data_IF_068003749991
#
_entry.id   IF_068003749991
#
_cell.length_a   1.000
_cell.length_b   1.000
_cell.length_c   1.000
_cell.angle_alpha   90.00
_cell.angle_beta   90.00
_cell.angle_gamma   90.00
#
_symmetry.space_group_name_H-M   'P 1'
#
loop_
_entity.id
_entity.type
_entity.pdbx_description
1 polymer ?
#
# COMPACT_ATOMS: atom_id res chain seq x y z
N UNK A 1 -17.60 6.62 24.96
CA UNK A 1 -16.00 6.38 24.72
C UNK A 1 -15.51 5.11 25.66
N UNK A 2 -15.25 4.21 24.86
CA UNK A 2 -14.65 2.76 25.40
C UNK A 2 -13.16 3.17 25.55
N UNK A 3 -12.35 2.95 26.51
CA UNK A 3 -11.16 3.15 27.11
C UNK A 3 -10.62 1.75 27.04
N UNK A 4 -9.75 1.17 26.33
CA UNK A 4 -9.26 -0.07 25.80
C UNK A 4 -8.01 0.01 25.95
N UNK A 5 -7.30 -0.70 26.90
CA UNK A 5 -5.85 -1.24 27.09
C UNK A 5 -5.23 -2.19 26.12
N UNK A 6 -4.00 -1.91 25.59
CA UNK A 6 -3.84 -2.58 24.56
C UNK A 6 -2.06 -3.37 24.98
N UNK A 7 -2.06 -4.73 25.08
CA UNK A 7 -0.84 -5.06 25.84
C UNK A 7 -0.37 -5.81 24.53
N UNK A 8 0.63 -5.55 24.68
CA UNK A 8 2.24 -6.33 23.78
C UNK A 8 3.88 -6.22 24.28
N UNK A 9 3.99 -6.06 23.38
CA UNK A 9 5.70 -5.64 23.87
C UNK A 9 6.29 -4.84 22.14
N UNK A 10 7.78 -4.25 22.38
CA UNK A 10 8.37 -3.74 21.20
C UNK A 10 9.36 -4.62 21.04
N UNK A 11 9.24 -4.27 19.64
CA UNK A 11 10.66 -5.50 18.73
C UNK A 11 11.45 -4.82 18.25
N UNK A 12 12.54 -5.02 18.10
CA UNK A 12 13.47 -4.32 17.25
C UNK A 12 13.21 -5.98 16.07
N UNK A 13 13.50 -5.09 15.03
CA UNK A 13 13.28 -6.06 13.77
C UNK A 13 14.60 -5.34 12.70
N UNK A 14 15.62 -6.34 12.39
CA UNK A 14 16.80 -6.19 11.89
C UNK A 14 16.94 -7.19 10.60
N UNK A 15 17.20 -6.85 9.42
CA UNK A 15 17.62 -7.79 8.52
C UNK A 15 19.22 -7.43 8.06
N UNK A 16 19.82 -8.37 7.60
CA UNK A 16 21.41 -8.31 7.41
C UNK A 16 22.01 -8.04 6.33
N UNK A 17 20.88 -7.12 5.61
CA UNK A 17 21.15 -6.01 4.42
C UNK A 17 20.65 -4.34 4.96
N UNK A 18 19.90 -4.28 6.11
CA UNK A 18 19.92 -3.15 6.94
C UNK A 18 21.07 -2.55 7.75
N UNK A 19 20.98 -1.11 8.15
CA UNK A 19 22.49 -0.45 8.57
C UNK A 19 21.53 -0.47 9.96
N UNK A 20 20.70 -0.36 10.31
CA UNK A 20 20.12 0.11 11.73
C UNK A 20 18.56 -0.97 12.31
N UNK A 21 18.20 -1.22 13.31
CA UNK A 21 16.96 -2.28 13.37
C UNK A 21 15.82 -1.00 13.27
N UNK A 22 14.95 -1.56 12.82
CA UNK A 22 13.24 -0.72 12.97
C UNK A 22 12.63 -1.31 14.17
N UNK A 23 11.95 -0.55 15.05
CA UNK A 23 11.16 -0.97 16.07
C UNK A 23 9.41 -1.10 15.84
N UNK A 24 9.00 -1.96 15.98
CA UNK A 24 7.35 -2.09 15.70
C UNK A 24 6.62 -2.81 17.17
N UNK A 25 5.71 -2.75 17.94
CA UNK A 25 4.62 -3.16 18.30
C UNK A 25 3.76 -4.18 18.24
N UNK A 26 3.89 -5.03 18.71
CA UNK A 26 2.96 -6.24 18.72
C UNK A 26 2.33 -6.77 19.65
N UNK A 27 0.97 -7.27 19.50
CA UNK A 27 0.19 -7.62 20.89
C UNK A 27 0.61 -8.71 21.09
N UNK A 28 1.43 -9.81 19.76
CA UNK A 28 1.48 -11.21 20.29
C UNK A 28 3.07 -11.15 20.31
N UNK A 29 3.70 -12.20 20.68
CA UNK A 29 5.32 -12.78 20.84
C UNK A 29 5.47 -12.90 19.32
N UNK A 30 6.48 -12.04 18.76
CA UNK A 30 6.63 -11.96 17.44
C UNK A 30 8.48 -12.37 17.51
N UNK A 31 9.23 -12.81 18.26
CA UNK A 31 10.21 -13.02 18.59
C UNK A 31 10.69 -14.50 17.64
N UNK A 32 11.50 -13.63 16.87
CA UNK A 32 12.35 -15.00 15.44
C UNK A 32 13.72 -14.97 14.69
N UNK A 33 14.26 -15.09 14.23
CA UNK A 33 16.06 -15.32 14.02
C UNK A 33 16.58 -13.63 14.08
N UNK A 34 15.74 -12.61 13.44
CA UNK A 34 15.34 -11.29 12.88
C UNK A 34 14.49 -10.10 13.59
N UNK A 35 14.19 -11.01 14.72
CA UNK A 35 13.46 -10.17 15.51
C UNK A 35 13.51 -10.52 17.05
N UNK A 36 13.56 -9.31 18.16
CA UNK A 36 14.09 -9.51 19.40
C UNK A 36 12.87 -8.93 20.16
N UNK A 37 12.45 -9.72 21.08
CA UNK A 37 11.39 -8.36 21.87
C UNK A 37 12.71 -7.39 22.70
N UNK A 38 12.61 -6.42 22.61
CA UNK A 38 13.10 -5.54 23.24
C UNK A 38 12.53 -5.27 24.96
N UNK A 39 11.10 -4.90 25.04
CA UNK A 39 10.35 -4.79 26.00
C UNK A 39 9.11 -5.14 26.50
N UNK A 40 8.49 -5.20 27.35
CA UNK A 40 6.89 -5.45 27.43
C UNK A 40 5.97 -3.67 27.32
N UNK A 41 5.45 -3.88 26.79
CA UNK A 41 4.70 -2.32 26.76
C UNK A 41 3.40 -2.64 26.46
N UNK A 42 2.33 -1.51 27.37
CA UNK A 42 0.96 -1.60 27.21
C UNK A 42 0.44 0.05 27.04
N UNK A 43 -0.46 0.55 26.49
CA UNK A 43 -0.95 1.85 26.41
C UNK A 43 -2.62 1.48 26.44
N UNK A 44 -3.33 2.78 26.67
CA UNK A 44 -4.44 2.99 26.97
C UNK A 44 -4.69 4.05 25.93
N UNK A 45 -5.99 3.82 25.35
CA UNK A 45 -6.72 4.46 23.96
C UNK A 45 -8.38 4.58 24.31
N UNK A 46 -8.63 5.99 23.86
CA UNK A 46 -9.80 6.18 24.17
C UNK A 46 -10.45 6.01 22.46
N UNK A 47 -11.08 5.08 22.57
CA UNK A 47 -11.93 4.30 21.12
C UNK A 47 -13.42 5.04 21.53
N UNK A 48 -13.93 6.15 20.35
CA UNK A 48 -15.32 6.04 20.59
C UNK A 48 -16.20 5.37 20.37
N UNK A 49 -17.60 5.62 20.71
CA UNK A 49 -18.06 4.29 21.16
C UNK A 49 -19.00 3.72 19.87
N UNK A 50 -19.25 4.81 18.85
CA UNK A 50 -19.63 4.47 17.47
C UNK A 50 -18.64 4.36 16.32
N UNK A 51 -17.22 3.73 17.12
CA UNK A 51 -16.56 3.77 16.11
C UNK A 51 -16.56 2.63 15.24
N UNK A 52 -16.61 2.80 13.83
CA UNK A 52 -16.78 1.90 12.64
C UNK A 52 -15.26 2.16 11.87
N UNK A 53 -14.55 0.77 11.57
CA UNK A 53 -14.02 0.26 10.78
C UNK A 53 -13.98 0.39 9.58
N UNK A 54 -15.76 0.14 9.02
CA UNK A 54 -15.78 -0.31 7.47
C UNK A 54 -15.62 0.98 6.63
N UNK A 55 -15.74 2.10 7.08
CA UNK A 55 -15.82 3.91 6.56
C UNK A 55 -14.12 3.82 6.21
N UNK A 56 -13.66 3.38 6.76
CA UNK A 56 -11.85 3.53 6.56
C UNK A 56 -11.60 2.44 5.57
N UNK A 57 -11.94 1.26 5.70
CA UNK A 57 -11.84 0.36 5.12
C UNK A 57 -11.94 0.58 3.20
N UNK A 58 -13.46 1.16 3.56
CA UNK A 58 -14.39 1.42 2.15
C UNK A 58 -12.96 2.63 1.37
N UNK A 59 -12.92 3.73 1.92
CA UNK A 59 -12.03 4.68 1.52
C UNK A 59 -10.30 3.75 0.72
N UNK A 60 -10.08 2.93 1.44
CA UNK A 60 -8.93 2.72 1.12
C UNK A 60 -8.94 1.37 0.09
N UNK A 61 -10.19 0.87 -0.25
CA UNK A 61 -10.51 -0.04 -1.54
C UNK A 61 -10.99 1.43 -2.68
N UNK A 62 -11.48 2.18 -2.38
CA UNK A 62 -11.70 3.44 -2.96
C UNK A 62 -10.38 4.22 -3.99
N UNK A 63 -9.33 3.97 -2.67
CA UNK A 63 -8.13 4.95 -3.23
C UNK A 63 -7.42 4.00 -4.03
N UNK A 64 -7.34 2.88 -4.28
CA UNK A 64 -6.83 1.51 -4.37
C UNK A 64 -7.35 1.45 -5.90
N UNK A 65 -8.84 1.35 -6.12
CA UNK A 65 -9.60 1.21 -7.81
C UNK A 65 -9.47 2.49 -8.21
N UNK A 66 -9.37 3.60 -7.75
CA UNK A 66 -8.96 5.20 -8.37
C UNK A 66 -7.67 5.10 -9.00
N UNK A 67 -6.55 4.25 -8.14
CA UNK A 67 -4.59 3.93 -8.97
C UNK A 67 -4.96 3.34 -10.11
N UNK A 68 -5.82 1.86 -10.11
CA UNK A 68 -6.00 1.01 -10.78
C UNK A 68 -6.44 1.46 -12.65
N UNK A 69 -7.71 2.23 -11.71
CA UNK A 69 -8.42 2.99 -13.18
C UNK A 69 -7.37 4.39 -13.88
N UNK A 70 -6.90 5.09 -13.20
CA UNK A 70 -5.18 5.78 -13.76
C UNK A 70 -4.20 4.86 -14.25
N UNK A 71 -4.09 3.44 -13.93
CA UNK A 71 -3.39 2.77 -14.60
C UNK A 71 -3.55 2.13 -15.64
N UNK A 72 -4.66 1.82 -15.71
CA UNK A 72 -5.77 1.52 -17.00
C UNK A 72 -6.10 2.25 -17.89
N UNK A 73 -6.26 3.69 -18.13
CA UNK A 73 -6.82 4.53 -18.85
C UNK A 73 -5.16 5.13 -19.09
N UNK A 74 -4.33 5.14 -18.46
CA UNK A 74 -2.91 5.70 -19.32
C UNK A 74 -2.29 4.35 -20.06
N UNK A 75 -2.55 2.97 -20.06
CA UNK A 75 -2.29 1.98 -20.70
C UNK A 75 -3.58 1.86 -22.04
N UNK A 76 -4.24 1.86 -22.03
CA UNK A 76 -5.14 2.31 -23.01
C UNK A 76 -5.09 3.71 -23.78
N UNK A 77 -4.82 4.55 -23.64
CA UNK A 77 -3.69 5.79 -24.58
C UNK A 77 -2.81 5.31 -25.30
N UNK A 78 -1.79 4.81 -24.70
CA UNK A 78 -0.67 3.93 -24.77
C UNK A 78 -0.54 3.35 -26.33
N UNK A 79 -1.79 2.51 -26.27
CA UNK A 79 -1.87 1.25 -27.17
C UNK A 79 -2.89 1.92 -27.88
N UNK A 80 -3.80 3.06 -27.63
CA UNK A 80 -4.37 3.84 -28.82
C UNK A 80 -3.22 4.75 -29.99
N UNK A 81 -2.02 5.47 -29.11
CA UNK A 81 -1.35 5.69 -29.90
C UNK A 81 -0.69 4.83 -30.72
N UNK A 82 -0.44 3.18 -30.24
CA UNK A 82 0.73 2.64 -31.24
C UNK A 82 0.23 2.27 -32.42
N UNK A 83 -1.82 2.17 -32.15
CA UNK A 83 -2.54 2.18 -33.35
C UNK A 83 -2.49 3.05 -34.22
N UNK A 84 -2.86 3.80 -33.40
CA UNK A 84 -2.74 5.66 -34.57
C UNK A 84 -1.32 5.39 -35.44
N UNK A 85 -0.01 5.01 -34.95
CA UNK A 85 1.49 5.31 -35.79
C UNK A 85 1.14 4.48 -36.42
N UNK A 86 0.56 2.79 -36.16
CA UNK A 86 0.62 1.46 -37.47
C UNK A 86 -0.62 2.21 -38.63
N UNK A 87 -1.39 2.69 -38.03
CA UNK A 87 -2.70 2.69 -39.41
C UNK A 87 -2.51 4.40 -40.04
N UNK A 88 -1.60 5.13 -39.44
CA UNK A 88 -0.61 6.38 -40.08
C UNK A 88 0.05 6.48 -41.27
N UNK A 89 0.90 5.06 -41.15
CA UNK A 89 1.72 4.63 -42.30
C UNK A 89 1.16 3.98 -42.92
N UNK A 90 0.06 3.86 -43.22
CA UNK A 90 -0.95 3.25 -44.71
C UNK A 90 -0.99 4.54 -45.44
N UNK A 91 -1.34 6.09 -45.00
CA UNK A 91 -1.66 6.79 -45.67
C UNK A 91 -0.28 7.65 -46.00
N UNK A 92 0.47 7.32 -46.46
CA UNK A 92 1.71 7.72 -47.13
C UNK A 92 1.15 7.86 -48.69
N UNK A 93 1.09 9.20 -49.44
CA UNK A 93 0.51 8.90 -50.89
C UNK A 93 2.03 8.68 -51.46
N UNK A 94 2.20 7.54 -51.87
CA UNK A 94 2.61 6.92 -53.10
C UNK A 94 3.27 8.03 -54.33
N UNK A 95 4.13 8.83 -54.20
CA UNK A 95 3.81 9.79 -55.06
C UNK A 95 3.95 8.66 -56.24
N UNK A 96 3.39 8.87 -57.94
CA UNK A 96 3.31 8.34 -58.94
C UNK A 96 3.35 10.28 -59.68
N UNK A 97 5.13 9.84 -59.61
CA UNK A 97 5.91 10.55 -60.68
C UNK A 97 6.79 9.78 -61.16
#
# INVERSE_FOLDING_TARGET
MATITIKGAIFALQHRWERAPSYTFYSFDASDEHTVKVCDHEFTVEIPDDFDLRPGLVANLEREKEKLRAAFTARVTEINGQIQSLLAIENKPSEVV
#
